data_IF_720937284399
#
_entry.id   IF_720937284399
#
_cell.length_a   1.000
_cell.length_b   1.000
_cell.length_c   1.000
_cell.angle_alpha   90.00
_cell.angle_beta   90.00
_cell.angle_gamma   90.00
#
_symmetry.space_group_name_H-M   'P 1'
#
loop_
_entity.id
_entity.type
_entity.pdbx_description
1 polymer ?
#
# COMPACT_ATOMS: atom_id res chain seq x y z
N UNK A 1 -40.87 -1.14 59.47
CA UNK A 1 -38.91 -0.96 59.35
C UNK A 1 -37.82 -1.73 58.04
N UNK A 2 -37.54 -1.26 56.90
CA UNK A 2 -37.20 -1.76 55.66
C UNK A 2 -36.30 -1.03 54.88
N UNK A 3 -35.22 -0.71 55.52
CA UNK A 3 -34.26 -0.23 54.60
C UNK A 3 -34.08 -0.16 53.38
N UNK A 4 -33.89 0.21 52.23
CA UNK A 4 -33.46 -0.14 50.82
C UNK A 4 -32.31 0.07 50.82
N UNK A 5 -31.29 -0.72 50.38
CA UNK A 5 -29.96 -0.76 49.92
C UNK A 5 -29.74 -0.23 48.22
N UNK A 6 -29.29 0.86 48.51
CA UNK A 6 -28.99 1.22 47.06
C UNK A 6 -27.53 0.37 46.40
N UNK A 7 -27.67 -0.59 45.14
CA UNK A 7 -26.27 -0.96 44.64
C UNK A 7 -26.40 -0.47 43.64
N UNK A 8 -24.89 0.18 43.70
CA UNK A 8 -24.13 0.93 42.75
C UNK A 8 -23.79 -0.02 42.03
N UNK A 9 -23.97 -0.47 41.26
CA UNK A 9 -23.27 -0.80 39.88
C UNK A 9 -22.19 -0.12 39.06
N UNK A 10 -21.15 -0.39 40.19
CA UNK A 10 -20.04 0.23 38.85
C UNK A 10 -19.81 -0.59 37.44
N UNK A 11 -19.94 -0.10 36.22
CA UNK A 11 -19.74 -0.55 35.19
C UNK A 11 -18.52 -0.05 34.44
N UNK A 12 -17.33 -1.43 35.41
CA UNK A 12 -15.91 -1.13 34.58
C UNK A 12 -16.34 -0.95 33.19
N UNK A 13 -15.87 -0.12 32.24
CA UNK A 13 -15.35 0.15 31.47
C UNK A 13 -14.27 -0.79 30.41
N UNK A 14 -13.64 -1.91 31.05
CA UNK A 14 -12.75 -2.37 30.45
C UNK A 14 -12.61 -1.50 28.59
N UNK A 15 -11.34 -1.15 28.81
CA UNK A 15 -11.04 -0.07 27.63
C UNK A 15 -10.37 -1.50 26.81
N UNK A 16 -10.28 -2.56 25.71
CA UNK A 16 -9.47 -2.82 24.72
C UNK A 16 -8.76 -2.09 24.05
N UNK A 17 -7.21 -2.54 24.85
CA UNK A 17 -6.08 -1.69 23.75
C UNK A 17 -7.10 -2.36 22.43
N UNK A 18 -7.48 -1.72 21.56
CA UNK A 18 -7.27 -2.10 20.01
C UNK A 18 -5.91 -2.05 19.52
N UNK A 19 -5.77 -2.77 19.49
CA UNK A 19 -4.56 -2.80 18.24
C UNK A 19 -4.59 -2.39 16.96
N UNK A 20 -4.27 -1.14 16.98
CA UNK A 20 -4.42 -0.46 15.59
C UNK A 20 -3.28 -0.76 15.03
N UNK A 21 -3.68 -1.37 14.01
CA UNK A 21 -3.00 -1.08 12.53
C UNK A 21 -3.14 -0.41 12.00
N UNK A 22 -2.29 0.86 12.64
CA UNK A 22 -2.65 2.10 11.37
C UNK A 22 -1.98 2.12 10.44
N UNK A 23 -2.30 2.80 9.48
CA UNK A 23 -2.50 2.11 8.14
C UNK A 23 -1.11 3.59 7.56
N UNK A 24 -0.10 3.38 6.95
CA UNK A 24 0.77 4.22 6.97
C UNK A 24 1.25 4.40 4.84
N UNK A 25 1.74 5.62 4.80
CA UNK A 25 1.86 6.15 3.87
C UNK A 25 3.74 6.04 3.67
N UNK A 26 3.27 5.28 2.17
CA UNK A 26 5.10 4.51 2.40
C UNK A 26 5.75 5.64 0.86
N UNK A 27 5.14 6.49 0.15
CA UNK A 27 4.88 7.46 -0.80
C UNK A 27 4.44 6.72 -1.69
N UNK A 28 4.51 7.31 -2.76
CA UNK A 28 3.97 6.87 -4.36
C UNK A 28 4.92 5.75 -5.01
N UNK A 29 4.08 4.83 -5.54
CA UNK A 29 4.53 4.03 -6.88
C UNK A 29 4.64 5.24 -8.11
N UNK A 30 6.27 5.63 -8.48
CA UNK A 30 6.72 6.32 -9.64
C UNK A 30 7.36 6.26 -10.33
N UNK A 31 7.71 6.47 -11.54
CA UNK A 31 8.47 6.80 -12.04
C UNK A 31 9.25 8.07 -12.46
N UNK A 32 9.25 8.94 -11.50
CA UNK A 32 9.93 10.39 -11.19
C UNK A 32 11.01 10.37 -10.63
N UNK A 33 11.97 10.32 -10.76
CA UNK A 33 13.39 10.63 -9.82
C UNK A 33 13.31 11.49 -9.17
N UNK A 34 13.09 12.67 -9.20
CA UNK A 34 12.52 14.30 -8.71
C UNK A 34 11.62 14.46 -8.46
N UNK A 35 10.51 13.46 -8.11
CA UNK A 35 9.91 13.61 -6.75
C UNK A 35 10.01 13.17 -5.73
N UNK A 36 10.09 13.55 -4.78
CA UNK A 36 10.41 13.78 -3.25
C UNK A 36 9.69 12.42 -2.75
N UNK A 37 8.04 12.21 -3.37
CA UNK A 37 7.36 10.93 -2.57
C UNK A 37 7.42 9.79 -3.82
N UNK A 38 8.24 9.73 -4.50
CA UNK A 38 8.02 8.54 -5.98
C UNK A 38 8.90 7.45 -5.14
N UNK A 39 8.49 6.34 -5.67
CA UNK A 39 9.50 4.91 -5.32
C UNK A 39 11.16 5.23 -6.42
N UNK A 40 11.08 6.03 -7.22
CA UNK A 40 12.12 5.92 -8.52
C UNK A 40 12.98 7.54 -8.36
N UNK A 41 12.83 7.69 -6.65
CA UNK A 41 13.43 9.43 -6.15
C UNK A 41 14.10 8.08 -5.08
N UNK A 42 15.85 7.64 -4.98
CA UNK A 42 16.59 7.21 -4.32
C UNK A 42 17.12 7.81 -3.22
N UNK A 43 16.26 9.42 -3.23
CA UNK A 43 16.79 10.32 -1.88
C UNK A 43 15.55 10.39 -0.87
N UNK A 44 14.20 10.01 -1.75
CA UNK A 44 13.19 10.04 -1.35
C UNK A 44 12.75 9.08 -0.85
N UNK A 45 11.27 8.44 -0.84
CA UNK A 45 10.79 7.26 -0.81
C UNK A 45 11.06 6.67 -1.02
N UNK A 46 11.84 6.16 -2.35
CA UNK A 46 12.50 5.23 -3.17
C UNK A 46 13.70 4.79 -2.55
N UNK A 47 14.71 5.59 -1.12
CA UNK A 47 15.69 5.33 -0.43
C UNK A 47 16.11 3.81 0.14
N UNK A 48 16.70 3.23 -0.46
CA UNK A 48 17.00 1.54 -0.28
C UNK A 48 17.52 1.78 1.10
N UNK A 49 18.18 2.68 1.81
CA UNK A 49 18.08 2.96 3.42
C UNK A 49 16.78 3.00 4.72
N UNK A 50 16.28 3.59 4.06
CA UNK A 50 14.69 4.08 4.75
C UNK A 50 14.08 2.32 5.04
N UNK A 51 13.83 2.37 6.38
CA UNK A 51 13.08 1.28 6.80
C UNK A 51 11.90 1.10 6.71
N UNK A 52 11.25 2.07 5.53
CA UNK A 52 9.82 1.93 5.29
C UNK A 52 9.92 1.92 4.02
N UNK A 53 10.83 1.85 3.37
CA UNK A 53 10.98 2.03 1.59
C UNK A 53 10.46 0.54 0.98
N UNK A 54 9.63 0.67 0.19
CA UNK A 54 9.35 -0.75 -0.41
C UNK A 54 10.71 -1.05 -1.31
N UNK A 55 11.59 -0.24 -0.93
CA UNK A 55 12.64 -0.24 -2.22
C UNK A 55 13.77 -0.62 -0.99
N UNK A 56 13.72 -0.36 0.22
CA UNK A 56 14.25 -1.26 1.27
C UNK A 56 14.55 -2.96 1.30
N UNK A 57 15.98 -3.45 0.76
CA UNK A 57 15.65 -5.01 0.86
C UNK A 57 16.04 -5.66 2.10
N UNK A 58 16.14 -4.99 3.45
CA UNK A 58 16.24 -4.87 4.82
C UNK A 58 14.91 -4.16 5.45
N UNK A 59 14.16 -3.43 4.50
CA UNK A 59 13.38 -2.85 5.22
C UNK A 59 11.70 -3.52 5.48
N UNK A 60 10.72 -2.88 6.62
CA UNK A 60 9.91 -3.83 6.17
C UNK A 60 8.90 -4.28 5.28
N UNK A 61 8.52 -3.58 3.73
CA UNK A 61 7.81 -3.17 2.95
C UNK A 61 8.45 -3.57 1.68
N UNK A 62 9.73 -4.08 1.80
CA UNK A 62 10.79 -4.34 0.79
C UNK A 62 11.30 -5.17 0.42
N UNK A 63 11.79 -5.99 1.88
CA UNK A 63 12.46 -7.45 2.05
C UNK A 63 11.76 -8.32 1.97
N UNK A 64 12.45 -9.64 1.00
CA UNK A 64 11.37 -11.06 0.72
C UNK A 64 10.85 -11.80 1.89
N UNK A 65 11.11 -11.62 2.71
CA UNK A 65 10.34 -12.40 4.60
C UNK A 65 9.08 -11.63 5.13
N UNK A 66 8.92 -10.33 4.97
CA UNK A 66 7.67 -9.80 5.93
C UNK A 66 6.68 -10.53 5.19
N UNK A 67 5.44 -10.63 6.56
CA UNK A 67 4.50 -10.29 5.66
C UNK A 67 3.76 -9.09 4.98
N UNK A 68 4.21 -7.90 5.32
CA UNK A 68 4.00 -6.72 4.69
C UNK A 68 4.52 -6.25 3.78
N UNK A 69 5.55 -7.00 3.08
CA UNK A 69 6.52 -6.55 1.78
C UNK A 69 5.34 -6.72 0.03
N UNK A 70 6.10 -5.67 -0.50
CA UNK A 70 6.27 -5.83 -2.24
C UNK A 70 6.93 -6.89 -2.82
N UNK A 71 7.80 -7.30 -2.03
CA UNK A 71 8.88 -8.52 -2.73
C UNK A 71 8.38 -9.90 -2.23
N UNK A 72 7.86 -10.30 -1.09
CA UNK A 72 7.67 -10.93 -0.52
C UNK A 72 6.62 -11.78 -1.63
N UNK A 73 6.30 -13.05 -2.15
CA UNK A 73 5.09 -13.29 -2.71
C UNK A 73 4.05 -14.26 -1.89
N UNK A 74 4.65 -14.16 -0.64
CA UNK A 74 3.67 -15.06 0.38
C UNK A 74 3.68 -14.05 1.71
N UNK A 75 3.43 -12.73 0.83
CA UNK A 75 3.16 -11.69 2.13
C UNK A 75 1.34 -11.82 2.05
N UNK A 76 1.11 -11.67 3.80
CA UNK A 76 -0.62 -12.04 3.98
C UNK A 76 -0.88 -10.21 3.88
N UNK A 77 0.20 -9.10 4.30
CA UNK A 77 -0.67 -7.94 3.94
C UNK A 77 0.27 -7.45 3.06
N UNK A 78 0.11 -7.55 1.82
CA UNK A 78 0.96 -7.04 0.66
C UNK A 78 0.79 -5.00 0.69
N UNK A 79 1.69 -3.97 0.23
CA UNK A 79 1.15 -2.61 0.06
C UNK A 79 -0.25 -2.53 -0.97
N UNK A 80 -0.99 -1.47 -0.11
CA UNK A 80 -2.41 -1.24 -1.29
C UNK A 80 -1.58 -0.12 -2.41
N UNK A 81 -2.27 0.15 -3.14
CA UNK A 81 -2.17 1.19 -4.27
C UNK A 81 -3.46 2.07 -4.65
N UNK A 82 -3.21 2.96 -4.69
CA UNK A 82 -4.58 4.17 -4.33
C UNK A 82 -3.94 5.30 -5.64
N UNK A 83 -5.02 5.37 -6.31
CA UNK A 83 -4.78 6.56 -7.24
C UNK A 83 -5.03 8.16 -5.92
N UNK A 84 -4.39 9.35 -6.65
CA UNK A 84 -5.12 10.78 -6.18
C UNK A 84 -6.81 10.94 -6.03
N UNK A 85 -7.39 9.96 -6.19
CA UNK A 85 -8.93 9.75 -6.14
C UNK A 85 -9.22 9.21 -5.03
N UNK A 86 -8.33 8.33 -4.55
CA UNK A 86 -8.55 7.07 -3.69
C UNK A 86 -9.13 6.20 -4.32
N UNK A 87 -9.35 5.77 -5.74
CA UNK A 87 -9.58 4.54 -6.14
C UNK A 87 -8.71 3.62 -6.10
N UNK A 88 -8.90 2.50 -5.42
CA UNK A 88 -8.08 1.00 -5.39
C UNK A 88 -7.25 0.61 -6.50
N UNK A 89 -6.11 0.12 -6.99
CA UNK A 89 -5.29 0.38 -8.03
C UNK A 89 -4.76 -1.38 -8.04
N UNK A 90 -5.04 -2.13 -7.08
CA UNK A 90 -4.23 -3.30 -6.56
C UNK A 90 -3.17 -3.31 -5.55
N UNK A 91 -2.76 -4.79 -5.31
CA UNK A 91 -1.86 -4.77 -4.28
C UNK A 91 -0.23 -4.48 -4.84
N UNK A 92 0.46 -3.95 -4.63
CA UNK A 92 2.04 -3.89 -4.88
C UNK A 92 2.41 -5.44 -4.37
N UNK A 93 2.49 -6.16 -5.05
CA UNK A 93 3.55 -7.62 -4.53
C UNK A 93 3.61 -8.53 -5.94
N UNK A 94 4.67 -9.10 -5.48
CA UNK A 94 5.28 -10.04 -6.11
C UNK A 94 4.39 -10.98 -6.68
N UNK A 95 3.69 -11.41 -5.70
CA UNK A 95 2.54 -12.78 -5.77
C UNK A 95 1.96 -12.85 -7.04
N UNK A 96 2.24 -13.78 -8.49
CA UNK A 96 1.13 -13.69 -9.30
C UNK A 96 -0.38 -14.32 -9.16
N UNK A 97 -0.43 -15.21 -8.30
CA UNK A 97 -1.70 -15.88 -7.81
C UNK A 97 -2.73 -14.69 -7.41
N UNK A 98 -2.26 -13.90 -6.68
CA UNK A 98 -2.93 -13.18 -6.13
C UNK A 98 -4.08 -12.13 -6.65
N UNK A 99 -5.29 -12.39 -6.98
CA UNK A 99 -5.99 -11.82 -7.93
C UNK A 99 -6.09 -10.43 -7.71
N UNK A 100 -5.81 -9.41 -6.97
CA UNK A 100 -5.32 -8.06 -6.90
C UNK A 100 -3.95 -7.69 -7.31
N UNK A 101 -3.32 -8.51 -7.18
CA UNK A 101 -1.80 -8.29 -7.59
C UNK A 101 -0.94 -7.30 -9.26
N UNK A 102 -0.64 -6.58 -8.74
CA UNK A 102 -0.24 -5.73 -10.27
C UNK A 102 0.82 -6.71 -11.06
N UNK A 103 1.49 -8.14 -10.15
CA UNK A 103 1.94 -8.53 -11.48
C UNK A 103 1.53 -9.82 -11.68
N UNK A 104 -0.17 -10.29 -11.16
CA UNK A 104 -0.72 -10.99 -11.60
C UNK A 104 -0.84 -10.67 -13.49
N UNK A 105 -0.54 -11.33 -14.19
CA UNK A 105 -0.94 -10.81 -16.30
C UNK A 105 -2.21 -11.70 -16.28
N UNK A 106 -3.12 -12.26 -15.30
CA UNK A 106 -4.34 -12.26 -15.88
C UNK A 106 -5.15 -11.31 -14.99
N UNK A 107 -4.88 -10.96 -13.60
CA UNK A 107 -5.53 -9.86 -12.63
C UNK A 107 -6.12 -8.76 -13.36
N UNK A 108 -7.07 -7.67 -12.69
CA UNK A 108 -7.20 -6.67 -13.11
C UNK A 108 -6.41 -5.78 -12.92
N UNK A 109 -5.80 -5.69 -12.32
CA UNK A 109 -4.89 -4.49 -12.03
C UNK A 109 -3.42 -5.10 -12.55
N UNK A 110 -2.68 -6.28 -13.34
CA UNK A 110 -1.62 -6.83 -13.89
C UNK A 110 -1.51 -7.03 -15.24
N UNK A 111 -3.14 -6.76 -15.68
CA UNK A 111 -3.14 -7.56 -17.21
C UNK A 111 -2.63 -6.45 -18.51
N UNK A 112 -2.58 -6.84 -19.26
CA UNK A 112 -1.87 -5.71 -20.10
C UNK A 112 -2.69 -5.09 -21.13
N UNK A 113 -4.43 -5.47 -20.99
CA UNK A 113 -5.40 -5.54 -21.60
C UNK A 113 -6.36 -4.72 -20.92
N UNK A 114 -6.26 -5.01 -19.39
CA UNK A 114 -7.26 -4.28 -18.16
C UNK A 114 -7.02 -2.76 -18.73
N UNK A 115 -7.93 -1.94 -18.16
CA UNK A 115 -7.65 -0.64 -18.35
C UNK A 115 -7.10 0.13 -16.87
N UNK A 116 -7.87 -0.53 -15.85
CA UNK A 116 -7.22 -0.36 -14.70
C UNK A 116 -5.62 -0.78 -14.12
N UNK A 117 -4.96 -1.26 -15.39
CA UNK A 117 -3.65 -1.90 -14.73
C UNK A 117 -2.47 -1.17 -14.89
N UNK A 118 -1.83 -1.02 -14.24
CA UNK A 118 -0.45 -0.14 -14.10
C UNK A 118 0.68 -0.74 -15.94
N UNK A 119 0.40 -2.03 -16.39
CA UNK A 119 0.62 -2.56 -17.18
C UNK A 119 0.35 -2.17 -18.64
N UNK A 120 -1.05 -1.40 -18.50
CA UNK A 120 -1.65 -1.32 -19.85
C UNK A 120 -1.50 -0.08 -20.06
N UNK A 121 -0.61 0.59 -21.18
CA UNK A 121 -0.25 2.06 -21.36
C UNK A 121 -1.33 2.83 -22.26
N UNK A 122 -2.30 1.97 -22.61
CA UNK A 122 -3.47 2.89 -22.76
C UNK A 122 -4.66 3.33 -22.02
N UNK A 123 -4.53 2.58 -20.83
CA UNK A 123 -4.81 2.51 -19.46
C UNK A 123 -4.49 3.35 -18.26
N UNK A 124 -4.64 2.77 -17.19
CA UNK A 124 -4.01 3.26 -15.91
C UNK A 124 -2.33 3.73 -16.40
N UNK A 125 -1.98 2.59 -16.45
CA UNK A 125 -0.40 2.43 -17.06
C UNK A 125 -0.01 3.64 -18.26
N UNK A 126 -0.37 4.62 -18.52
CA UNK A 126 -0.75 5.48 -19.87
C UNK A 126 0.90 6.47 -19.35
N UNK A 127 1.53 6.58 -20.09
CA UNK A 127 3.20 6.84 -19.88
C UNK A 127 2.82 8.69 -19.62
N UNK A 128 2.22 9.19 -20.59
CA UNK A 128 1.77 10.48 -20.97
C UNK A 128 0.78 10.66 -19.51
N UNK A 129 -0.10 10.02 -19.14
CA UNK A 129 -1.13 10.71 -17.97
C UNK A 129 -0.36 11.05 -16.56
N UNK A 130 -0.82 12.46 -15.98
CA UNK A 130 -0.05 12.93 -15.42
C UNK A 130 0.12 12.09 -13.65
N UNK A 131 -1.11 11.26 -13.85
CA UNK A 131 -0.91 10.42 -12.19
C UNK A 131 -0.56 8.81 -12.37
N UNK A 132 -0.05 9.02 -13.50
CA UNK A 132 0.09 7.39 -14.03
C UNK A 132 1.71 7.07 -13.40
N UNK A 133 1.89 6.02 -12.69
CA UNK A 133 2.96 5.61 -12.18
C UNK A 133 3.76 4.94 -13.34
N UNK A 134 3.65 4.88 -14.29
CA UNK A 134 4.75 5.14 -15.44
C UNK A 134 5.34 6.23 -15.71
N UNK A 135 4.37 7.48 -15.87
CA UNK A 135 4.86 8.82 -16.18
C UNK A 135 6.18 9.12 -15.49
N UNK A 136 7.61 9.72 -15.96
CA UNK A 136 8.44 9.53 -15.43
C UNK A 136 8.71 11.12 -15.10
N UNK A 137 7.57 11.80 -15.32
CA UNK A 137 7.14 13.36 -14.68
C UNK A 137 6.06 13.37 -14.23
N UNK A 138 4.99 12.19 -13.69
CA UNK A 138 3.85 12.03 -12.91
C UNK A 138 4.17 11.86 -11.36
N UNK A 139 3.18 12.31 -10.87
CA UNK A 139 2.77 11.54 -9.34
C UNK A 139 2.52 10.48 -8.63
N UNK A 140 2.66 9.46 -9.66
CA UNK A 140 2.20 8.11 -9.46
C UNK A 140 0.77 7.86 -8.70
N UNK A 141 0.97 6.50 -7.55
CA UNK A 141 -0.12 5.89 -6.95
C UNK A 141 0.26 5.43 -5.47
N UNK A 142 -0.63 6.87 -4.90
CA UNK A 142 -0.21 6.10 -3.34
C UNK A 142 0.40 5.07 -2.55
N UNK A 143 0.84 4.62 -2.13
CA UNK A 143 1.32 3.23 -1.20
C UNK A 143 0.69 3.40 0.26
N UNK A 144 -0.36 2.34 0.62
CA UNK A 144 -0.21 2.11 1.75
C UNK A 144 -0.04 0.59 2.52
N UNK A 145 0.84 1.06 3.76
CA UNK A 145 1.13 -0.27 4.04
C UNK A 145 0.64 -0.50 5.32
N UNK A 146 0.55 -1.58 6.01
CA UNK A 146 -0.14 -1.84 7.70
C UNK A 146 0.52 -2.52 8.35
#
# INVERSE_FOLDING_TARGET
MKTFVLAVAIVGLAAFPGISNAQRNLGNLGGNPDNPNSTANPFGAGNPFNPNSVNNPFGMYGNPFSPNSATNPNATHPPMLFDQQGNYRGNLTTNPYDPNSISNPYGRYGDLYSPDSINNPFGAGNPYAPNSPTNPYGEGWKIIGR
#
